data_IF_636102441451
#
_entry.id   IF_636102441451
#
_cell.length_a   1.000
_cell.length_b   1.000
_cell.length_c   1.000
_cell.angle_alpha   90.00
_cell.angle_beta   90.00
_cell.angle_gamma   90.00
#
_symmetry.space_group_name_H-M   'P 1'
#
loop_
_entity.id
_entity.type
_entity.pdbx_description
1 polymer ?
#
# COMPACT_ATOMS: atom_id res chain seq x y z
N UNK A 1 16.00 37.28 6.76
CA UNK A 1 16.80 36.18 7.43
C UNK A 1 16.03 34.66 7.31
N UNK A 2 16.81 33.71 6.49
CA UNK A 2 16.08 32.12 6.58
C UNK A 2 16.62 31.61 7.82
N UNK A 3 15.69 31.20 8.91
CA UNK A 3 15.97 30.43 9.82
C UNK A 3 17.24 29.43 9.86
N UNK A 4 18.13 29.05 10.27
CA UNK A 4 18.93 28.39 10.28
C UNK A 4 18.47 26.97 10.49
N UNK A 5 17.62 26.98 11.69
CA UNK A 5 16.49 25.46 11.86
C UNK A 5 16.14 24.80 10.53
N UNK A 6 15.22 25.66 9.39
CA UNK A 6 14.98 24.73 8.52
C UNK A 6 15.67 24.57 7.75
N UNK A 7 17.40 24.98 7.34
CA UNK A 7 18.06 24.14 6.54
C UNK A 7 18.74 22.89 7.11
N UNK A 8 18.83 22.78 8.65
CA UNK A 8 19.04 21.86 9.16
C UNK A 8 18.08 20.53 9.04
N UNK A 9 16.91 20.65 8.94
CA UNK A 9 15.89 19.87 8.51
C UNK A 9 15.83 18.66 7.22
N UNK A 10 16.48 20.38 5.99
CA UNK A 10 16.54 19.54 4.86
C UNK A 10 18.17 18.66 4.68
N UNK A 11 19.07 18.88 5.68
CA UNK A 11 20.09 17.98 5.73
C UNK A 11 19.82 16.88 6.41
N UNK A 12 18.92 16.56 7.18
CA UNK A 12 18.99 15.41 7.73
C UNK A 12 18.36 14.34 6.89
N UNK A 13 17.53 14.92 5.77
CA UNK A 13 16.99 13.69 4.83
C UNK A 13 17.93 12.73 4.87
N UNK A 14 17.45 11.11 4.99
CA UNK A 14 18.09 10.04 4.49
C UNK A 14 18.30 10.20 2.55
N UNK A 15 18.74 8.95 1.89
CA UNK A 15 18.64 8.74 0.77
C UNK A 15 17.34 7.94 0.31
N UNK A 16 16.55 8.70 0.10
CA UNK A 16 15.10 8.47 -0.59
C UNK A 16 15.12 7.21 -1.63
N UNK A 17 16.18 6.90 -2.12
CA UNK A 17 16.09 5.66 -2.26
C UNK A 17 16.51 4.38 -2.02
N UNK A 18 17.02 4.58 -0.62
CA UNK A 18 17.28 3.31 0.24
C UNK A 18 16.82 3.65 1.75
N UNK A 19 16.31 4.81 1.73
CA UNK A 19 15.61 4.31 3.75
C UNK A 19 14.29 3.29 3.20
N UNK A 20 15.07 1.85 4.16
CA UNK A 20 14.21 1.31 4.87
C UNK A 20 13.34 2.30 6.27
N UNK A 21 12.18 2.15 6.46
CA UNK A 21 12.01 2.26 8.14
C UNK A 21 12.00 1.17 8.53
N UNK A 22 12.46 0.04 8.69
CA UNK A 22 12.67 -1.14 9.62
C UNK A 22 13.07 -0.20 11.23
N UNK A 23 12.07 -1.04 12.45
CA UNK A 23 12.56 -0.32 13.39
C UNK A 23 11.32 -0.50 14.61
N UNK A 24 11.95 -0.21 15.93
CA UNK A 24 11.10 -0.40 16.54
C UNK A 24 10.08 0.96 16.39
N UNK A 25 8.75 0.87 16.78
CA UNK A 25 7.63 2.23 16.69
C UNK A 25 7.03 2.26 17.56
N UNK A 26 6.86 3.63 17.63
CA UNK A 26 6.12 3.90 19.11
C UNK A 26 4.56 4.17 18.25
N UNK A 27 3.64 3.48 18.61
CA UNK A 27 1.98 3.45 18.10
C UNK A 27 1.53 4.82 18.66
N UNK A 28 1.50 5.62 17.52
CA UNK A 28 0.69 7.16 17.92
C UNK A 28 -0.70 7.22 17.62
N UNK A 29 -1.47 6.07 17.39
CA UNK A 29 -2.82 5.60 17.09
C UNK A 29 -3.02 5.16 18.54
N UNK A 30 -4.52 4.67 18.65
CA UNK A 30 -5.54 4.66 19.60
C UNK A 30 -5.22 3.02 19.29
N UNK A 31 -5.26 2.05 20.59
CA UNK A 31 -4.56 0.69 20.76
C UNK A 31 -5.31 -0.23 20.10
N UNK A 32 -6.66 0.13 19.25
CA UNK A 32 -7.56 -1.28 18.84
C UNK A 32 -7.35 -1.33 17.07
N UNK A 33 -6.62 0.17 16.63
CA UNK A 33 -5.87 -0.01 15.67
C UNK A 33 -4.23 0.23 15.35
N UNK A 34 -4.17 -0.49 14.23
CA UNK A 34 -2.58 0.04 13.13
C UNK A 34 -2.70 0.44 12.05
N UNK A 35 -1.62 1.02 11.67
CA UNK A 35 -1.22 0.48 10.18
C UNK A 35 0.29 0.13 9.86
N UNK A 36 0.42 -0.81 9.23
CA UNK A 36 1.12 -2.18 8.68
C UNK A 36 1.49 -1.32 7.16
N UNK A 37 2.83 -0.36 7.13
CA UNK A 37 2.96 -0.05 5.76
C UNK A 37 4.01 -1.04 5.49
N UNK A 38 3.81 -1.64 3.99
CA UNK A 38 4.20 -3.09 3.68
C UNK A 38 5.25 -2.61 2.09
N UNK A 39 5.09 -1.02 1.68
CA UNK A 39 5.89 -0.57 0.66
C UNK A 39 6.19 0.92 1.17
N UNK A 40 7.28 1.43 0.35
CA UNK A 40 7.56 2.72 0.14
C UNK A 40 8.10 3.12 -1.27
N UNK A 41 7.78 4.57 -1.50
CA UNK A 41 7.85 4.93 -2.99
C UNK A 41 6.55 4.80 -4.12
N UNK A 42 6.76 4.70 -5.41
CA UNK A 42 5.74 4.42 -6.44
C UNK A 42 6.38 5.10 -7.62
N UNK A 43 6.37 3.78 -8.88
CA UNK A 43 6.45 4.02 -9.86
C UNK A 43 5.65 4.11 -11.28
N UNK A 44 4.37 4.28 -10.74
CA UNK A 44 3.28 5.02 -11.76
C UNK A 44 3.61 5.98 -12.74
N UNK A 45 4.06 6.98 -11.64
CA UNK A 45 4.40 8.31 -12.72
C UNK A 45 3.26 9.17 -13.08
N UNK A 46 2.12 8.96 -12.07
CA UNK A 46 1.13 9.93 -12.67
C UNK A 46 1.14 11.29 -12.95
N UNK A 47 0.75 11.89 -14.07
CA UNK A 47 0.76 13.32 -14.33
C UNK A 47 0.91 14.39 -13.69
N UNK A 48 0.15 14.35 -12.73
CA UNK A 48 -0.16 15.15 -11.45
C UNK A 48 0.69 14.86 -9.85
N UNK A 49 1.58 13.17 -10.11
CA UNK A 49 1.70 12.86 -8.61
C UNK A 49 2.97 13.40 -8.37
N UNK A 50 3.73 14.04 -7.15
CA UNK A 50 5.03 14.66 -6.55
C UNK A 50 5.67 13.11 -6.00
N UNK A 51 4.49 12.13 -5.53
CA UNK A 51 5.19 10.68 -5.23
C UNK A 51 6.39 10.38 -5.47
N UNK A 52 6.79 10.20 -6.81
CA UNK A 52 7.86 9.41 -6.98
C UNK A 52 9.15 10.46 -6.96
N UNK A 53 9.33 11.45 -6.43
CA UNK A 53 10.52 12.51 -6.65
C UNK A 53 10.49 12.99 -4.95
N UNK A 54 9.62 12.43 -4.17
CA UNK A 54 9.36 12.62 -2.96
C UNK A 54 10.22 11.08 -1.97
N UNK A 55 9.48 10.18 -2.95
CA UNK A 55 9.47 8.80 -1.97
C UNK A 55 10.63 7.80 -2.78
N UNK A 56 10.97 8.40 -3.66
CA UNK A 56 11.53 7.72 -4.94
C UNK A 56 11.09 6.42 -5.57
N UNK A 57 11.83 5.41 -5.88
CA UNK A 57 11.15 4.25 -6.41
C UNK A 57 10.16 3.24 -5.59
N UNK A 58 9.56 2.41 -5.98
CA UNK A 58 9.03 1.69 -5.31
C UNK A 58 9.86 0.45 -4.64
N UNK A 59 9.37 -0.10 -3.56
CA UNK A 59 10.17 -0.73 -2.76
C UNK A 59 9.37 -1.11 -1.52
N UNK A 60 9.43 -2.53 -1.91
CA UNK A 60 8.74 -3.58 -1.08
C UNK A 60 9.39 -4.09 0.17
N UNK A 61 8.65 -3.99 1.43
CA UNK A 61 9.40 -4.30 2.56
C UNK A 61 9.08 -6.07 2.68
N UNK A 62 10.41 -6.97 3.24
CA UNK A 62 10.48 -8.22 3.29
C UNK A 62 9.35 -9.22 4.00
N UNK A 63 8.61 -9.72 3.59
CA UNK A 63 7.39 -10.56 3.83
C UNK A 63 8.13 -10.90 5.70
N UNK A 64 9.13 -11.71 5.76
CA UNK A 64 8.99 -12.13 6.99
C UNK A 64 8.91 -10.57 8.06
N UNK A 65 9.90 -9.68 7.62
CA UNK A 65 9.51 -8.25 8.44
C UNK A 65 8.21 -7.93 8.96
N UNK A 66 7.52 -8.09 7.69
CA UNK A 66 6.28 -7.43 8.03
C UNK A 66 5.41 -8.67 8.77
N UNK A 67 5.69 -10.11 8.38
CA UNK A 67 5.08 -10.89 9.57
C UNK A 67 5.25 -10.91 11.08
N UNK A 68 6.35 -10.50 11.33
CA UNK A 68 7.21 -10.21 12.97
C UNK A 68 6.63 -9.15 13.43
N UNK A 69 6.31 -7.99 12.21
CA UNK A 69 6.05 -6.81 13.19
C UNK A 69 4.14 -6.98 13.27
N UNK A 70 3.51 -7.54 12.28
CA UNK A 70 2.26 -7.86 12.33
C UNK A 70 1.52 -8.53 14.13
N UNK A 71 2.15 -10.01 13.95
CA UNK A 71 2.36 -10.57 15.25
C UNK A 71 2.66 -10.01 16.63
N UNK A 72 3.50 -8.60 16.59
CA UNK A 72 3.80 -8.11 17.51
C UNK A 72 2.63 -6.82 18.02
N UNK A 73 2.32 -6.46 16.84
CA UNK A 73 0.71 -5.50 17.00
C UNK A 73 -0.40 -6.49 17.10
N UNK A 74 -0.75 -7.70 16.66
CA UNK A 74 -1.31 -8.63 17.38
C UNK A 74 -1.50 -9.29 18.45
N UNK A 75 -0.24 -9.49 19.02
CA UNK A 75 0.04 -9.61 20.76
C UNK A 75 -0.20 -8.91 21.38
N UNK A 76 -0.15 -7.31 21.16
CA UNK A 76 -0.19 -5.96 22.15
C UNK A 76 -1.69 -5.26 21.65
N UNK A 77 -2.41 -6.29 21.19
CA UNK A 77 -3.91 -6.30 21.40
C UNK A 77 -4.56 -5.40 20.34
N UNK A 78 -3.87 -5.07 19.12
CA UNK A 78 -4.59 -4.56 17.75
C UNK A 78 -5.31 -4.84 17.09
N UNK A 79 -6.50 -4.69 16.84
CA UNK A 79 -7.45 -5.62 16.66
C UNK A 79 -8.16 -5.37 15.43
N UNK A 80 -7.81 -4.04 14.74
CA UNK A 80 -7.82 -3.48 13.34
C UNK A 80 -6.39 -3.21 12.60
N UNK A 81 -6.00 -4.38 11.29
CA UNK A 81 -5.14 -4.01 10.63
C UNK A 81 -5.09 -3.28 9.83
N UNK A 82 -4.28 -1.84 9.34
CA UNK A 82 -4.67 -1.31 8.05
C UNK A 82 -3.45 -1.39 7.35
N UNK A 83 -3.44 -1.99 6.19
CA UNK A 83 -2.76 -2.27 5.57
C UNK A 83 -1.97 -1.07 4.35
N UNK A 84 -1.26 -0.55 4.14
CA UNK A 84 -1.22 0.71 3.30
C UNK A 84 0.16 0.97 2.79
N UNK A 85 0.63 1.53 1.44
CA UNK A 85 1.75 1.83 1.11
C UNK A 85 1.39 2.90 -0.07
N UNK A 86 2.41 3.55 -0.83
CA UNK A 86 1.54 4.14 -1.95
C UNK A 86 1.02 3.79 -2.68
N UNK A 87 0.53 2.50 -3.41
CA UNK A 87 0.38 1.47 -4.08
C UNK A 87 0.62 0.25 -3.28
N UNK A 88 -0.49 -0.71 -2.51
CA UNK A 88 -0.09 -2.07 -2.17
C UNK A 88 -0.54 -3.25 -2.88
N UNK A 89 -0.76 -2.82 -4.48
CA UNK A 89 -0.69 -3.72 -5.35
C UNK A 89 0.04 -4.42 -6.02
N UNK A 90 0.91 -3.76 -5.80
CA UNK A 90 2.36 -3.76 -6.76
C UNK A 90 3.40 -4.57 -5.90
N UNK A 91 3.03 -5.09 -4.22
CA UNK A 91 3.65 -5.30 -3.23
C UNK A 91 4.11 -6.88 -3.54
N UNK A 92 5.77 -6.89 -3.68
CA UNK A 92 6.54 -8.08 -3.99
C UNK A 92 6.54 -8.05 -5.57
N UNK A 93 7.20 -6.94 -6.48
CA UNK A 93 7.14 -6.99 -7.77
C UNK A 93 8.38 -6.71 -7.89
N UNK A 94 9.11 -5.95 -7.01
CA UNK A 94 10.35 -5.67 -7.02
C UNK A 94 11.48 -6.66 -6.48
N UNK A 95 10.75 -7.32 -5.89
CA UNK A 95 11.57 -8.33 -5.10
C UNK A 95 11.90 -9.49 -5.96
N UNK A 96 10.93 -9.96 -6.99
CA UNK A 96 10.88 -11.49 -7.54
C UNK A 96 10.55 -11.22 -8.81
N UNK A 97 9.44 -9.84 -9.10
CA UNK A 97 8.77 -9.94 -10.07
C UNK A 97 7.51 -10.07 -10.19
N UNK A 98 6.93 -10.67 -9.14
CA UNK A 98 5.49 -11.53 -8.58
C UNK A 98 4.80 -10.56 -7.97
N UNK A 99 3.41 -10.71 -8.08
CA UNK A 99 2.07 -9.99 -7.34
C UNK A 99 1.92 -10.72 -5.82
N UNK A 100 2.86 -10.12 -4.89
CA UNK A 100 2.73 -10.87 -3.82
C UNK A 100 1.57 -10.62 -2.15
N UNK A 101 0.88 -9.73 -2.54
CA UNK A 101 -0.07 -8.91 -1.68
C UNK A 101 -1.04 -10.20 -1.49
N UNK A 102 -1.49 -10.79 -2.69
CA UNK A 102 -2.44 -12.12 -2.21
C UNK A 102 -2.27 -13.19 -1.04
N UNK A 103 -0.65 -13.09 -1.41
CA UNK A 103 0.06 -14.10 -0.28
C UNK A 103 0.30 -13.82 0.75
N UNK A 104 1.02 -12.40 0.98
CA UNK A 104 0.85 -11.53 2.41
C UNK A 104 -0.26 -11.79 2.91
N UNK A 105 -1.61 -11.32 2.16
CA UNK A 105 -3.10 -11.42 3.41
C UNK A 105 -3.35 -12.70 3.64
N UNK A 106 -2.82 -13.91 2.76
CA UNK A 106 -3.42 -14.97 3.86
C UNK A 106 -2.01 -15.46 4.94
N UNK A 107 -1.34 -15.30 4.57
CA UNK A 107 -0.54 -15.12 6.29
C UNK A 107 -0.63 -14.23 7.00
N UNK A 108 -1.11 -12.84 6.71
CA UNK A 108 -1.81 -11.95 7.89
C UNK A 108 -2.77 -12.30 8.66
N UNK A 109 -4.21 -13.15 8.04
CA UNK A 109 -5.40 -13.30 8.33
C UNK A 109 -5.36 -14.77 8.99
N UNK A 110 -3.67 -15.09 9.54
CA UNK A 110 -3.29 -16.59 10.71
C UNK A 110 -3.02 -15.68 11.69
N UNK A 111 -2.96 -14.58 11.65
CA UNK A 111 -3.09 -13.63 13.30
C UNK A 111 -3.96 -13.40 14.01
N UNK A 112 -3.93 -13.06 14.98
CA UNK A 112 -5.46 -13.05 16.06
C UNK A 112 -5.63 -11.14 15.40
N UNK A 113 -5.90 -10.44 14.46
CA UNK A 113 -6.79 -9.82 13.92
C UNK A 113 -8.07 -9.62 13.83
N UNK A 114 -9.61 -9.05 14.23
CA UNK A 114 -10.67 -8.76 13.86
C UNK A 114 -10.52 -8.57 12.52
N UNK A 115 -10.11 -7.27 12.31
CA UNK A 115 -10.45 -6.76 10.72
C UNK A 115 -8.91 -6.37 10.13
N UNK A 116 -9.19 -6.90 8.74
CA UNK A 116 -7.95 -6.47 7.93
C UNK A 116 -8.27 -5.72 6.85
N UNK A 117 -7.49 -4.53 6.79
CA UNK A 117 -8.07 -3.08 5.62
C UNK A 117 -7.28 -3.00 4.81
N UNK A 118 -7.54 -2.44 3.76
CA UNK A 118 -6.94 -2.33 2.58
C UNK A 118 -6.89 -1.01 2.44
N UNK A 119 -5.80 -0.29 1.74
CA UNK A 119 -5.80 0.95 1.21
C UNK A 119 -4.92 1.37 0.32
N UNK A 120 -5.29 2.23 -0.66
CA UNK A 120 -4.34 2.78 -1.90
C UNK A 120 -4.10 1.46 -2.79
N UNK A 121 -5.07 0.91 -3.57
CA UNK A 121 -5.50 -0.17 -4.38
C UNK A 121 -4.53 0.64 -6.08
N UNK A 122 -4.30 0.48 -6.92
CA UNK A 122 -4.23 0.40 -8.45
C UNK A 122 -4.85 -0.73 -9.53
N UNK A 123 -6.52 0.35 -9.67
CA UNK A 123 -6.96 -0.60 -10.96
C UNK A 123 -6.51 -1.52 -11.84
N UNK A 124 -5.42 -1.87 -12.86
CA UNK A 124 -4.68 -2.49 -13.30
C UNK A 124 -4.37 -3.59 -12.37
N UNK A 125 -3.55 -3.54 -11.56
CA UNK A 125 -2.68 -4.01 -10.79
C UNK A 125 -3.80 -5.26 -9.55
N UNK A 126 -5.17 -4.85 -9.27
CA UNK A 126 -5.74 -5.22 -8.49
C UNK A 126 -5.91 -6.72 -9.43
N UNK A 127 -5.55 -7.61 -8.87
CA UNK A 127 -5.63 -9.41 -9.67
C UNK A 127 -6.87 -9.91 -9.58
N UNK A 128 -7.48 -11.00 -10.39
CA UNK A 128 -8.48 -11.78 -9.73
C UNK A 128 -8.25 -12.83 -8.04
N UNK A 129 -6.50 -13.13 -8.76
CA UNK A 129 -6.60 -13.87 -7.10
C UNK A 129 -6.94 -12.83 -5.87
N UNK A 130 -6.04 -11.40 -5.72
CA UNK A 130 -6.51 -10.69 -5.19
C UNK A 130 -8.12 -10.41 -4.92
N UNK A 131 -8.39 -10.51 -5.34
CA UNK A 131 -10.15 -10.70 -5.20
C UNK A 131 -10.48 -11.89 -4.58
N UNK A 132 -9.95 -12.63 -4.99
CA UNK A 132 -10.41 -14.28 -4.36
C UNK A 132 -10.29 -14.42 -3.03
N UNK A 133 -8.43 -13.74 -2.84
CA UNK A 133 -8.69 -13.82 -1.24
C UNK A 133 -9.12 -12.83 -0.56
N UNK A 134 -9.36 -11.58 -1.09
CA UNK A 134 -10.41 -10.43 -0.26
C UNK A 134 -11.68 -11.20 -0.58
N UNK A 135 -12.62 -11.67 -1.15
CA UNK A 135 -14.11 -12.19 -1.11
C UNK A 135 -13.57 -13.39 -0.11
N UNK A 136 -12.80 -14.23 -0.01
CA UNK A 136 -13.02 -15.65 0.34
C UNK A 136 -12.37 -15.47 2.16
N UNK A 137 -11.20 -15.17 2.74
CA UNK A 137 -10.98 -13.96 3.68
C UNK A 137 -11.88 -13.24 4.69
N UNK A 138 -12.45 -13.97 5.59
CA UNK A 138 -13.79 -13.64 6.29
C UNK A 138 -13.08 -12.19 7.38
N UNK A 139 -11.49 -12.21 7.81
CA UNK A 139 -11.07 -11.08 8.27
C UNK A 139 -11.03 -9.78 7.63
N UNK A 140 -10.79 -9.98 5.93
CA UNK A 140 -10.43 -9.13 4.96
C UNK A 140 -11.79 -8.42 5.09
N UNK A 141 -11.65 -6.44 5.26
CA UNK A 141 -13.11 -6.05 4.97
C UNK A 141 -13.07 -5.69 3.84
N UNK A 142 -14.32 -5.89 3.32
CA UNK A 142 -15.27 -6.26 2.15
C UNK A 142 -15.11 -4.33 2.01
N UNK A 143 -14.09 -3.62 1.44
CA UNK A 143 -14.15 -2.43 1.05
C UNK A 143 -12.71 -2.43 0.22
N UNK A 144 -13.05 -1.58 -0.81
CA UNK A 144 -11.86 -1.65 -1.07
C UNK A 144 -11.44 0.15 -1.62
N UNK A 145 -10.45 0.43 -1.37
CA UNK A 145 -10.04 2.11 -1.75
C UNK A 145 -8.88 2.13 -2.72
N UNK A 146 -9.95 2.26 -4.19
CA UNK A 146 -9.28 2.45 -5.70
C UNK A 146 -9.80 3.79 -6.26
N UNK A 147 -8.78 4.56 -6.52
CA UNK A 147 -9.03 5.55 -6.99
C UNK A 147 -8.68 5.56 -8.09
N UNK A 148 -10.06 5.57 -9.16
CA UNK A 148 -10.34 5.18 -10.73
C UNK A 148 -9.41 6.76 -11.31
N UNK A 149 -9.60 8.37 -10.61
CA UNK A 149 -9.34 9.52 -11.26
C UNK A 149 -10.09 10.37 -12.12
N UNK A 150 -10.31 9.03 -13.54
CA UNK A 150 -11.72 9.81 -14.39
C UNK A 150 -11.96 8.46 -15.06
N UNK A 151 -12.73 8.41 -15.85
CA UNK A 151 -13.34 7.15 -16.91
C UNK A 151 -13.48 7.51 -18.31
N UNK A 152 -12.57 8.98 -18.77
CA UNK A 152 -12.40 8.93 -20.37
C UNK A 152 -10.97 9.20 -20.70
N UNK A 153 -10.71 7.63 -21.92
CA UNK A 153 -9.37 7.34 -21.75
C UNK A 153 -8.68 8.34 -22.68
N UNK A 154 -8.75 9.22 -23.22
CA UNK A 154 -8.22 10.16 -23.54
C UNK A 154 -7.68 11.07 -22.30
N UNK A 155 -8.58 11.50 -21.18
CA UNK A 155 -8.17 11.95 -19.88
C UNK A 155 -6.85 10.88 -18.99
N UNK A 156 -7.62 9.79 -19.05
CA UNK A 156 -6.56 8.97 -18.54
C UNK A 156 -5.04 8.76 -18.84
N UNK A 157 -4.94 8.93 -20.38
CA UNK A 157 -3.73 8.91 -20.88
C UNK A 157 -2.68 10.11 -20.85
N UNK A 158 -3.77 11.31 -20.60
CA UNK A 158 -2.71 12.81 -20.30
C UNK A 158 -2.52 12.58 -19.17
N UNK A 159 -3.17 11.66 -17.86
CA UNK A 159 -3.12 12.06 -16.64
C UNK A 159 -1.97 10.98 -15.87
N UNK A 160 -1.47 10.43 -17.58
CA UNK A 160 0.00 9.26 -17.31
C UNK A 160 -0.84 7.71 -16.56
N UNK A 161 -2.23 7.53 -16.70
CA UNK A 161 -2.57 6.48 -15.99
C UNK A 161 -2.26 4.80 -16.85
N UNK A 162 -2.58 3.95 -16.29
CA UNK A 162 -2.12 3.02 -17.35
C UNK A 162 -3.63 2.27 -17.63
N UNK A 163 -4.49 2.02 -16.52
CA UNK A 163 -5.95 2.20 -16.53
C UNK A 163 -7.11 2.90 -17.98
N UNK A 164 -7.63 1.97 -18.58
CA UNK A 164 -8.92 2.08 -19.50
C UNK A 164 -10.54 2.51 -18.90
N UNK A 165 -11.16 3.07 -19.79
CA UNK A 165 -12.63 2.96 -19.05
C UNK A 165 -12.90 1.66 -19.13
N UNK A 166 -12.51 0.19 -19.90
CA UNK A 166 -12.76 -0.92 -20.07
C UNK A 166 -12.29 -1.36 -18.80
N UNK A 167 -11.10 -1.53 -18.31
CA UNK A 167 -10.72 -2.01 -17.36
C UNK A 167 -10.97 -1.16 -15.97
N UNK A 168 -11.91 -0.44 -15.99
CA UNK A 168 -12.24 0.27 -14.71
C UNK A 168 -13.82 0.05 -14.85
N UNK A 169 -14.57 -0.01 -15.96
CA UNK A 169 -15.87 -1.32 -15.59
C UNK A 169 -15.44 -2.96 -15.41
N UNK A 170 -14.53 -3.15 -16.24
CA UNK A 170 -14.70 -4.94 -15.40
C UNK A 170 -13.96 -4.78 -14.41
N UNK A 171 -13.51 -4.21 -13.55
CA UNK A 171 -13.28 -4.15 -11.90
C UNK A 171 -14.64 -3.64 -11.47
N UNK A 172 -15.53 -2.73 -11.75
CA UNK A 172 -16.50 -2.76 -11.19
C UNK A 172 -17.36 -3.71 -10.60
N UNK A 173 -17.80 -4.39 -12.37
CA UNK A 173 -18.75 -5.82 -12.44
C UNK A 173 -18.02 -6.52 -11.08
N UNK A 174 -17.08 -7.09 -10.45
CA UNK A 174 -16.89 -7.55 -9.52
C UNK A 174 -17.23 -7.55 -8.19
N UNK A 175 -17.99 -6.43 -8.01
CA UNK A 175 -18.70 -5.65 -6.83
C UNK A 175 -20.31 -6.17 -6.96
N UNK A 176 -21.02 -6.41 -8.51
CA UNK A 176 -22.09 -7.33 -8.78
C UNK A 176 -22.33 -8.68 -8.51
#
# INVERSE_FOLDING_TARGET
MRSSAASDVYKRQGNIHTANQSGERILSTPPWYAYLRIAEGCDNHCAYCVIPSLRGKYRSRPMNELLDEAAELASAGVKELIVIAQDITRYGTDLNGEHQLAKLLKELCKLDFHWIRLHYLYPTDTTDELIDVIASEPKIVKYLDIPIQHCNDTILKAMNRRDTKADLLALSLIHI
#
